data_IF_521038338139
#
_entry.id   IF_521038338139
#
_cell.length_a   1.000
_cell.length_b   1.000
_cell.length_c   1.000
_cell.angle_alpha   90.00
_cell.angle_beta   90.00
_cell.angle_gamma   90.00
#
_symmetry.space_group_name_H-M   'P 1'
#
loop_
_entity.id
_entity.type
_entity.pdbx_description
1 polymer ?
#
# COMPACT_ATOMS: atom_id res chain seq x y z
N UNK A 1 22.19 -58.06 -73.45
CA UNK A 1 22.76 -58.64 -72.35
C UNK A 1 22.89 -58.10 -70.93
N UNK A 2 22.73 -58.27 -69.43
CA UNK A 2 22.26 -57.90 -68.78
C UNK A 2 23.19 -56.77 -67.99
N UNK A 3 22.34 -55.56 -67.31
CA UNK A 3 22.72 -55.42 -65.82
C UNK A 3 22.18 -54.22 -65.33
N UNK A 4 21.40 -54.02 -64.48
CA UNK A 4 21.50 -53.12 -63.34
C UNK A 4 20.60 -53.40 -62.02
N UNK A 5 21.45 -53.84 -60.95
CA UNK A 5 20.36 -53.98 -59.96
C UNK A 5 19.68 -52.74 -59.21
N UNK A 6 19.01 -52.90 -58.59
CA UNK A 6 18.60 -52.01 -56.98
C UNK A 6 16.81 -52.21 -57.40
N UNK A 7 15.66 -52.28 -56.19
CA UNK A 7 16.23 -52.03 -54.91
C UNK A 7 15.08 -52.90 -53.89
N UNK A 8 14.42 -53.24 -53.22
CA UNK A 8 13.91 -53.85 -52.16
C UNK A 8 12.83 -52.69 -51.98
N UNK A 9 11.73 -52.75 -51.60
CA UNK A 9 10.78 -52.26 -50.45
C UNK A 9 9.50 -53.49 -50.59
N UNK A 10 9.25 -53.77 -48.63
CA UNK A 10 7.93 -54.28 -48.66
C UNK A 10 7.44 -53.58 -47.66
N UNK A 11 6.01 -53.48 -47.68
CA UNK A 11 4.96 -52.95 -46.84
C UNK A 11 4.89 -53.36 -45.69
N UNK A 12 4.81 -52.55 -44.67
CA UNK A 12 3.58 -52.49 -43.57
C UNK A 12 2.54 -51.69 -43.60
N UNK A 13 1.28 -51.49 -42.88
CA UNK A 13 0.42 -50.46 -43.10
C UNK A 13 0.01 -50.46 -41.54
N UNK A 14 -0.39 -49.36 -40.86
CA UNK A 14 -1.34 -49.82 -39.63
C UNK A 14 -1.69 -48.17 -39.20
N UNK A 15 -2.92 -47.97 -39.72
CA UNK A 15 -3.94 -47.09 -39.76
C UNK A 15 -5.22 -47.32 -38.84
N UNK A 16 -5.53 -46.98 -37.37
CA UNK A 16 -6.29 -46.78 -35.93
C UNK A 16 -6.64 -45.55 -35.98
N UNK A 17 -8.28 -45.80 -36.33
CA UNK A 17 -9.02 -44.48 -36.23
C UNK A 17 -9.39 -43.84 -35.05
N UNK A 18 -9.82 -42.68 -34.86
CA UNK A 18 -10.52 -42.78 -33.86
C UNK A 18 -11.24 -41.11 -33.97
N UNK A 19 -12.72 -40.83 -33.89
CA UNK A 19 -13.79 -40.34 -33.49
C UNK A 19 -13.75 -38.79 -34.10
N UNK A 20 -14.83 -38.29 -35.13
CA UNK A 20 -15.48 -37.12 -35.22
C UNK A 20 -15.90 -36.46 -34.35
N UNK A 21 -16.00 -34.81 -34.71
CA UNK A 21 -16.87 -33.86 -34.57
C UNK A 21 -16.62 -32.51 -35.15
N UNK A 22 -17.20 -32.14 -35.95
CA UNK A 22 -17.15 -30.32 -36.06
C UNK A 22 -16.96 -29.30 -35.14
N UNK A 23 -16.25 -28.47 -35.98
CA UNK A 23 -16.93 -27.03 -35.43
C UNK A 23 -15.95 -25.57 -35.95
N UNK A 24 -16.35 -25.52 -37.23
CA UNK A 24 -15.96 -23.82 -37.50
C UNK A 24 -14.97 -23.04 -37.37
N UNK A 25 -15.04 -22.29 -38.50
CA UNK A 25 -14.11 -21.11 -39.09
C UNK A 25 -12.87 -20.69 -38.19
N UNK A 26 -11.86 -20.46 -39.05
CA UNK A 26 -11.61 -19.41 -39.77
C UNK A 26 -11.65 -17.67 -39.14
N UNK A 27 -10.88 -17.19 -38.75
CA UNK A 27 -9.70 -16.31 -39.39
C UNK A 27 -8.82 -15.83 -38.33
N UNK A 28 -7.55 -15.93 -39.08
CA UNK A 28 -6.05 -15.38 -39.07
C UNK A 28 -6.44 -14.78 -37.60
N UNK A 29 -4.89 -15.54 -36.54
CA UNK A 29 -4.28 -14.76 -35.87
C UNK A 29 -3.94 -12.70 -35.91
N UNK A 30 -4.95 -12.27 -34.57
CA UNK A 30 -4.39 -10.60 -34.50
C UNK A 30 -3.08 -11.02 -33.18
N UNK A 31 -1.87 -11.10 -33.97
CA UNK A 31 -0.75 -10.98 -33.07
C UNK A 31 -1.28 -10.00 -32.39
N UNK A 32 -1.81 -9.70 -31.14
CA UNK A 32 -1.87 -9.21 -29.63
C UNK A 32 -0.46 -9.48 -28.54
N UNK A 33 0.92 -9.32 -29.67
CA UNK A 33 1.62 -9.39 -28.35
C UNK A 33 1.39 -8.02 -27.82
N UNK A 34 0.88 -7.94 -26.83
CA UNK A 34 0.73 -6.95 -25.10
C UNK A 34 1.17 -7.51 -24.38
N UNK A 35 2.56 -7.92 -24.83
CA UNK A 35 3.35 -7.86 -23.29
C UNK A 35 3.85 -6.51 -22.74
N UNK A 36 3.34 -6.44 -21.92
CA UNK A 36 3.54 -5.73 -20.99
C UNK A 36 3.09 -5.87 -19.79
N UNK A 37 3.12 -6.94 -18.78
CA UNK A 37 2.65 -7.02 -17.55
C UNK A 37 4.67 -6.57 -16.96
N UNK A 38 4.28 -5.14 -15.87
CA UNK A 38 4.82 -4.90 -14.60
C UNK A 38 4.36 -3.67 -14.17
N UNK A 39 2.99 -3.89 -13.41
CA UNK A 39 2.23 -2.65 -12.98
C UNK A 39 2.70 -3.35 -11.07
N UNK A 40 4.10 -2.45 -11.10
CA UNK A 40 4.94 -2.51 -9.78
C UNK A 40 4.59 -1.22 -8.83
N UNK A 41 3.53 -1.56 -7.88
CA UNK A 41 3.46 -0.08 -6.86
C UNK A 41 4.16 -0.24 -5.65
N UNK A 42 5.64 0.32 -5.51
CA UNK A 42 6.47 -0.33 -4.34
C UNK A 42 6.81 1.21 -3.75
N UNK A 43 6.19 0.96 -2.44
CA UNK A 43 6.25 1.60 -0.89
C UNK A 43 6.07 3.03 -0.67
N UNK A 44 4.78 2.90 0.16
CA UNK A 44 5.39 4.50 0.71
C UNK A 44 5.95 3.85 2.01
N UNK A 45 7.23 4.91 2.07
CA UNK A 45 7.97 5.20 3.53
C UNK A 45 6.78 5.73 4.47
N UNK A 46 7.40 5.34 5.97
CA UNK A 46 6.88 6.15 7.13
C UNK A 46 7.57 6.65 8.05
N UNK A 47 7.44 7.61 8.49
CA UNK A 47 8.48 8.00 9.31
C UNK A 47 7.48 8.37 10.42
N UNK A 48 8.23 8.49 11.80
CA UNK A 48 8.22 9.02 13.19
C UNK A 48 8.92 10.20 13.43
N UNK A 49 8.15 11.06 14.27
CA UNK A 49 8.31 11.78 14.92
C UNK A 49 8.08 12.30 16.63
N UNK A 50 8.96 12.39 17.42
CA UNK A 50 8.51 12.58 18.58
C UNK A 50 8.68 13.84 18.76
N UNK A 51 8.00 14.68 19.50
CA UNK A 51 7.93 15.97 20.07
C UNK A 51 7.12 16.11 21.63
N UNK A 52 8.01 16.92 22.46
CA UNK A 52 7.76 16.91 23.87
C UNK A 52 7.76 18.66 24.21
N UNK A 53 6.65 19.00 25.12
CA UNK A 53 7.02 20.18 26.01
C UNK A 53 6.59 19.99 27.11
N UNK A 54 7.35 20.26 28.39
CA UNK A 54 7.46 20.59 29.49
C UNK A 54 8.87 20.71 30.19
N UNK A 55 8.45 20.23 31.93
CA UNK A 55 9.68 20.38 32.18
C UNK A 55 10.69 18.94 33.11
N UNK A 56 9.73 17.49 32.43
CA UNK A 56 10.54 16.30 32.05
C UNK A 56 9.51 15.29 31.18
N UNK A 57 9.25 15.68 30.15
CA UNK A 57 8.41 14.98 29.56
C UNK A 57 9.16 13.62 28.51
N UNK A 58 8.74 12.76 28.75
CA UNK A 58 8.83 11.48 27.54
C UNK A 58 7.68 11.28 26.80
N UNK A 59 7.79 11.24 25.28
CA UNK A 59 7.25 10.72 24.24
C UNK A 59 7.84 10.31 23.43
N UNK A 60 7.68 8.86 23.17
CA UNK A 60 8.07 8.19 22.10
C UNK A 60 7.13 7.67 20.73
N UNK A 61 7.41 7.42 19.59
CA UNK A 61 6.92 6.64 18.93
C UNK A 61 7.38 5.91 17.64
N UNK A 62 6.74 4.57 17.63
CA UNK A 62 7.33 3.68 16.66
C UNK A 62 6.33 3.33 15.78
N UNK A 63 6.60 2.83 14.44
CA UNK A 63 6.01 2.53 13.48
C UNK A 63 6.41 1.05 13.01
N UNK A 64 5.40 0.36 13.09
CA UNK A 64 5.40 -1.02 11.94
C UNK A 64 4.27 -1.28 10.74
N UNK A 65 4.94 -1.31 9.53
CA UNK A 65 6.36 -1.25 9.28
C UNK A 65 6.49 0.10 8.80
N UNK A 66 8.04 0.18 8.49
CA UNK A 66 8.71 1.32 8.22
C UNK A 66 8.69 1.43 7.10
N UNK A 67 8.09 0.75 6.11
CA UNK A 67 7.98 0.33 4.95
C UNK A 67 6.96 -0.38 4.10
N UNK A 68 5.67 0.56 3.83
CA UNK A 68 4.44 -0.29 3.31
C UNK A 68 4.67 -0.20 2.13
N UNK A 69 4.12 -1.64 1.62
CA UNK A 69 3.75 -2.18 0.08
C UNK A 69 2.00 -2.10 0.12
N UNK A 70 1.55 -1.61 -0.83
CA UNK A 70 0.40 -1.32 -1.13
C UNK A 70 -0.36 -2.39 -2.26
N UNK A 71 1.13 -3.31 -2.74
CA UNK A 71 0.91 -4.08 -3.75
C UNK A 71 0.24 -3.45 -5.11
N UNK A 72 0.30 -4.77 -6.09
CA UNK A 72 -0.09 -4.18 -7.74
C UNK A 72 -1.39 -3.90 -7.82
N UNK A 73 -1.95 -3.29 -8.30
CA UNK A 73 -2.43 -2.51 -8.95
C UNK A 73 -3.22 -2.27 -10.08
N UNK A 74 -4.12 -2.07 -10.66
CA UNK A 74 -4.67 -1.60 -12.32
C UNK A 74 -5.12 0.11 -12.24
N UNK A 75 -4.85 0.62 -13.47
CA UNK A 75 -5.21 2.05 -13.34
C UNK A 75 -6.89 1.86 -13.60
N UNK A 76 -7.91 1.81 -12.52
CA UNK A 76 -8.90 0.95 -13.11
C UNK A 76 -10.01 2.25 -12.56
N UNK A 77 -9.69 3.09 -11.43
CA UNK A 77 -10.57 4.34 -11.03
C UNK A 77 -10.97 4.04 -9.78
N UNK A 78 -10.87 2.46 -9.26
CA UNK A 78 -11.31 2.34 -7.93
C UNK A 78 -10.89 2.68 -6.97
N UNK A 79 -11.66 2.29 -5.54
CA UNK A 79 -10.83 2.75 -4.23
C UNK A 79 -10.70 1.18 -3.45
N UNK A 80 -9.39 1.36 -3.05
CA UNK A 80 -8.49 0.19 -2.97
C UNK A 80 -8.91 0.48 -1.32
N UNK A 81 -9.15 -0.50 -0.62
CA UNK A 81 -8.75 -0.81 0.90
C UNK A 81 -7.75 -1.78 1.01
N UNK A 82 -6.98 -1.09 2.19
CA UNK A 82 -5.71 -1.60 3.11
C UNK A 82 -5.97 -1.41 4.52
N UNK A 83 -6.25 -2.48 4.97
CA UNK A 83 -6.98 -2.31 6.54
C UNK A 83 -5.63 -2.68 7.85
N UNK A 84 -5.28 -2.19 8.64
CA UNK A 84 -4.34 -2.30 9.54
C UNK A 84 -3.20 -2.62 9.31
N UNK A 85 -2.60 -1.79 7.89
CA UNK A 85 -1.46 -1.92 7.87
C UNK A 85 -0.25 -1.51 8.37
N UNK A 86 -0.47 -0.04 8.75
CA UNK A 86 0.45 0.36 9.77
C UNK A 86 -0.01 0.16 11.30
N UNK A 87 0.43 -0.08 11.90
CA UNK A 87 0.87 -0.14 13.50
C UNK A 87 1.89 1.11 13.67
N UNK A 88 0.91 1.63 15.09
CA UNK A 88 1.67 2.73 15.58
C UNK A 88 1.45 2.56 16.91
N UNK A 89 3.02 2.79 17.74
CA UNK A 89 2.50 2.54 19.14
C UNK A 89 3.57 3.99 19.44
N UNK A 90 2.52 4.49 20.33
CA UNK A 90 2.51 5.68 21.45
C UNK A 90 2.84 5.69 22.87
N UNK A 91 3.90 6.44 23.16
CA UNK A 91 4.06 6.72 24.74
C UNK A 91 4.30 7.89 25.10
N UNK A 92 3.76 8.46 26.19
CA UNK A 92 3.73 9.76 26.68
C UNK A 92 3.83 9.46 27.75
N UNK A 93 4.64 10.16 29.06
CA UNK A 93 4.86 10.40 30.26
C UNK A 93 5.07 11.73 31.33
N UNK A 94 4.71 12.85 31.71
CA UNK A 94 5.05 13.93 32.20
C UNK A 94 4.82 13.21 33.82
N UNK A 95 6.21 14.56 34.31
CA UNK A 95 6.46 14.57 36.09
C UNK A 95 6.02 15.81 36.43
N UNK A 96 5.08 16.53 35.78
CA UNK A 96 4.39 17.94 36.37
C UNK A 96 3.44 17.61 37.15
N UNK A 97 3.66 18.70 38.21
CA UNK A 97 2.73 18.05 39.74
C UNK A 97 2.18 19.42 39.15
N UNK A 98 1.91 20.69 38.39
CA UNK A 98 1.32 21.78 38.87
C UNK A 98 1.23 21.70 36.74
N UNK A 99 1.54 21.05 35.78
CA UNK A 99 0.93 21.02 34.24
C UNK A 99 -0.39 19.97 34.86
N UNK A 100 -1.60 20.27 34.85
CA UNK A 100 -3.22 19.70 34.43
C UNK A 100 -3.55 20.10 33.53
N UNK A 101 -3.88 18.58 32.54
CA UNK A 101 -4.54 18.96 31.61
C UNK A 101 -3.67 18.70 30.20
N UNK A 102 -2.81 17.76 30.23
CA UNK A 102 -1.99 17.42 29.13
C UNK A 102 -2.29 16.59 28.17
N UNK A 103 -2.11 16.24 27.05
CA UNK A 103 -2.67 15.51 25.97
C UNK A 103 -1.75 14.88 25.46
N UNK A 104 -1.39 13.68 25.22
CA UNK A 104 -0.57 13.16 24.15
C UNK A 104 -1.42 13.17 22.89
N UNK A 105 -1.07 13.71 21.86
CA UNK A 105 -1.62 13.60 20.38
C UNK A 105 -0.89 13.43 19.15
N UNK A 106 -1.69 12.72 18.68
CA UNK A 106 -0.76 11.44 17.56
C UNK A 106 -1.41 12.79 16.12
N UNK A 107 -0.60 12.90 14.94
CA UNK A 107 -0.60 13.47 13.80
C UNK A 107 -0.30 12.79 12.87
N UNK A 108 -1.15 12.75 11.39
CA UNK A 108 -0.39 12.04 10.28
C UNK A 108 -0.56 12.87 9.16
N UNK A 109 0.33 13.13 8.44
CA UNK A 109 0.67 13.96 6.91
C UNK A 109 1.19 12.77 5.93
N UNK A 110 1.01 13.18 4.84
CA UNK A 110 1.84 12.60 3.76
C UNK A 110 3.03 13.91 3.20
N UNK A 111 3.96 13.34 2.79
CA UNK A 111 4.65 14.32 1.66
C UNK A 111 4.41 15.02 0.83
N UNK A 112 3.34 14.16 0.34
CA UNK A 112 2.84 14.69 -1.08
C UNK A 112 2.18 13.83 -1.84
N UNK A 113 1.84 13.93 -3.47
CA UNK A 113 1.65 12.78 -4.08
C UNK A 113 2.36 11.83 -4.41
N UNK A 114 1.65 10.67 -4.54
CA UNK A 114 2.65 9.92 -5.42
C UNK A 114 3.66 10.03 -6.48
N UNK A 115 4.71 9.35 -6.38
CA UNK A 115 5.53 9.50 -7.86
C UNK A 115 6.27 8.77 -7.81
N UNK A 116 6.13 8.42 -9.72
CA UNK A 116 7.00 7.43 -10.10
C UNK A 116 7.90 8.50 -11.37
N UNK A 117 9.21 9.01 -11.35
CA UNK A 117 9.66 9.88 -12.60
C UNK A 117 8.63 11.11 -12.41
N UNK A 118 8.44 11.27 -13.88
CA UNK A 118 7.79 12.28 -14.38
C UNK A 118 6.11 11.87 -14.01
N UNK A 119 5.96 10.96 -13.35
CA UNK A 119 4.35 10.78 -13.32
C UNK A 119 3.40 10.56 -12.21
N UNK A 120 2.59 10.99 -11.41
CA UNK A 120 1.96 11.32 -10.26
C UNK A 120 0.78 10.47 -10.24
N UNK A 121 0.47 9.81 -8.53
CA UNK A 121 -1.00 9.93 -8.46
C UNK A 121 -1.22 11.15 -7.71
N UNK A 122 -2.30 11.55 -7.71
CA UNK A 122 -2.11 13.30 -6.76
C UNK A 122 -2.87 12.60 -5.58
N UNK A 123 -2.68 13.27 -4.20
CA UNK A 123 -3.02 13.11 -3.20
C UNK A 123 -4.26 13.25 -2.70
N UNK A 124 -5.10 13.63 -3.08
CA UNK A 124 -6.71 13.27 -3.19
C UNK A 124 -6.82 11.98 -3.62
N UNK A 125 -6.82 11.21 -4.15
CA UNK A 125 -6.66 9.76 -4.15
C UNK A 125 -6.04 8.80 -3.21
N UNK A 126 -5.41 9.41 -2.01
CA UNK A 126 -4.64 8.99 -0.96
C UNK A 126 -5.51 9.35 0.43
N UNK A 127 -6.02 8.30 0.91
CA UNK A 127 -7.07 8.49 2.23
C UNK A 127 -6.63 7.78 3.39
N UNK A 128 -7.03 8.15 4.41
CA UNK A 128 -6.72 7.13 5.69
C UNK A 128 -7.79 7.20 6.68
N UNK A 129 -8.14 6.50 7.89
CA UNK A 129 -8.93 6.24 8.41
C UNK A 129 -8.32 5.31 10.20
N UNK A 130 -8.98 4.90 10.56
CA UNK A 130 -8.77 3.74 11.83
C UNK A 130 -8.26 4.49 13.42
N UNK A 131 -6.63 4.53 13.51
CA UNK A 131 -6.35 4.83 14.47
C UNK A 131 -7.25 4.09 15.88
N UNK A 132 -7.61 3.36 15.77
CA UNK A 132 -9.05 3.39 16.96
C UNK A 132 -9.81 4.75 17.63
N UNK A 133 -10.18 5.36 16.09
CA UNK A 133 -10.78 6.80 16.69
C UNK A 133 -11.95 6.36 15.43
N UNK A 134 -13.38 5.76 16.24
CA UNK A 134 -14.28 5.45 15.35
C UNK A 134 -15.14 7.12 14.65
N UNK A 135 -14.82 8.36 15.22
CA UNK A 135 -15.52 9.44 15.04
C UNK A 135 -14.28 9.81 13.42
N UNK A 136 -13.29 9.15 12.96
CA UNK A 136 -12.74 9.73 11.83
C UNK A 136 -12.75 9.39 10.95
N UNK A 137 -13.61 10.11 9.72
CA UNK A 137 -14.19 9.28 8.71
C UNK A 137 -13.25 8.73 8.09
N UNK A 138 -13.16 7.99 6.72
CA UNK A 138 -12.09 8.32 5.50
C UNK A 138 -11.56 9.70 5.12
N UNK A 139 -10.66 9.72 5.50
CA UNK A 139 -10.33 11.50 5.25
C UNK A 139 -9.06 11.63 4.42
N UNK A 140 -8.91 12.14 3.46
CA UNK A 140 -7.82 12.54 2.60
C UNK A 140 -6.44 12.90 2.81
N UNK A 141 -5.17 11.97 2.81
CA UNK A 141 -4.05 12.82 3.22
C UNK A 141 -4.01 14.67 3.40
N UNK A 142 -3.43 15.32 4.06
CA UNK A 142 -2.72 16.70 3.23
C UNK A 142 -1.44 16.75 4.26
N UNK A 143 -0.68 17.45 3.36
CA UNK A 143 1.03 17.98 3.30
C UNK A 143 0.75 18.75 4.92
N UNK A 144 -0.07 19.02 5.49
CA UNK A 144 0.12 19.36 7.27
C UNK A 144 -0.27 18.45 7.68
N UNK A 145 0.44 18.18 9.23
CA UNK A 145 -0.26 17.51 10.39
C UNK A 145 -1.97 17.77 10.91
N UNK A 146 -2.69 16.53 10.59
CA UNK A 146 -3.78 16.09 10.98
C UNK A 146 -4.17 15.50 11.93
N UNK A 147 -4.67 15.78 13.18
CA UNK A 147 -4.96 14.94 14.89
C UNK A 147 -5.98 13.71 14.29
N UNK A 148 -5.62 12.63 14.75
CA UNK A 148 -5.97 11.57 14.44
C UNK A 148 -6.57 10.89 15.64
N UNK A 149 -5.49 11.40 16.81
CA UNK A 149 -5.91 10.51 18.25
C UNK A 149 -5.79 11.51 19.55
N UNK A 150 -5.87 11.48 20.06
CA UNK A 150 -5.46 12.41 21.77
C UNK A 150 -6.20 11.67 22.43
N UNK A 151 -4.80 10.97 23.85
CA UNK A 151 -5.35 10.34 24.92
C UNK A 151 -4.64 11.56 26.05
N UNK A 152 -5.50 11.53 27.24
CA UNK A 152 -5.90 12.57 28.20
C UNK A 152 -4.59 11.80 29.12
N UNK A 153 -3.66 12.70 30.05
CA UNK A 153 -2.93 12.85 31.17
C UNK A 153 -4.02 13.03 32.37
N UNK A 154 -4.33 12.53 33.22
CA UNK A 154 -4.85 12.78 33.86
C UNK A 154 -3.57 13.54 35.14
N UNK A 155 -3.52 14.68 35.92
CA UNK A 155 -2.22 15.05 36.19
C UNK A 155 -2.36 15.51 37.22
N UNK A 156 -2.08 13.94 37.93
CA UNK A 156 -2.60 13.41 39.58
C UNK A 156 -1.61 12.28 39.94
N UNK A 157 -0.23 12.46 40.10
CA UNK A 157 0.62 11.32 40.35
C UNK A 157 0.87 10.37 39.39
N UNK A 158 2.17 10.84 38.57
CA UNK A 158 2.96 9.58 37.42
C UNK A 158 1.85 9.60 36.53
N UNK A 159 1.29 10.10 35.31
CA UNK A 159 0.27 9.35 34.59
C UNK A 159 1.34 9.21 33.24
N UNK A 160 0.57 7.95 32.90
CA UNK A 160 1.83 7.92 31.30
C UNK A 160 0.47 6.99 30.75
N UNK A 161 0.77 7.18 29.11
CA UNK A 161 0.28 6.35 28.24
C UNK A 161 0.93 5.57 27.43
N UNK A 162 1.05 4.46 27.00
CA UNK A 162 1.42 3.54 26.08
C UNK A 162 0.18 2.70 25.45
N UNK A 163 0.05 3.01 24.20
CA UNK A 163 -1.12 2.92 23.27
C UNK A 163 -0.80 2.15 22.26
N UNK A 164 -1.57 1.21 21.04
CA UNK A 164 -1.10 0.64 20.03
C UNK A 164 -2.52 1.00 19.24
N UNK A 165 -1.98 1.84 17.89
CA UNK A 165 -3.17 1.75 17.28
C UNK A 165 -2.92 1.54 15.65
N UNK A 166 -3.97 1.25 15.31
CA UNK A 166 -3.92 0.77 13.48
C UNK A 166 -3.97 1.74 12.31
N UNK A 167 -3.17 2.17 11.37
CA UNK A 167 -4.04 2.83 10.37
C UNK A 167 -4.26 2.21 9.05
N UNK A 168 -5.35 2.29 8.74
CA UNK A 168 -5.82 1.93 7.64
C UNK A 168 -5.46 2.75 6.30
N UNK A 169 -5.52 2.19 5.00
CA UNK A 169 -5.24 3.49 3.91
C UNK A 169 -6.30 3.21 2.74
N UNK A 170 -6.67 4.16 1.71
CA UNK A 170 -7.26 3.87 0.66
C UNK A 170 -6.55 4.77 -0.31
N UNK A 171 -6.73 3.85 -1.62
CA UNK A 171 -5.79 4.56 -2.95
C UNK A 171 -6.50 3.89 -4.03
N UNK A 172 -7.19 5.73 -4.44
CA UNK A 172 -7.63 5.11 -6.00
C UNK A 172 -6.38 5.52 -6.85
N UNK A 173 -6.48 4.63 -7.86
CA UNK A 173 -5.81 4.60 -8.99
C UNK A 173 -6.47 5.19 -10.42
N UNK A 174 -5.87 6.47 -10.65
CA UNK A 174 -6.94 7.31 -11.85
C UNK A 174 -7.10 6.00 -12.62
N UNK A 175 -7.85 6.37 -14.27
CA UNK A 175 -7.92 5.46 -15.12
C UNK A 175 -6.46 6.27 -16.13
N UNK A 176 -5.49 5.30 -16.82
CA UNK A 176 -4.62 5.86 -17.38
C UNK A 176 -3.06 6.13 -17.20
N UNK A 177 -3.09 5.82 -15.41
CA UNK A 177 -2.09 6.25 -14.91
C UNK A 177 -0.94 5.15 -15.58
N UNK A 178 0.58 5.68 -15.54
CA UNK A 178 1.34 5.08 -16.46
C UNK A 178 2.07 4.06 -15.33
N UNK A 179 1.90 2.33 -15.64
CA UNK A 179 2.38 1.64 -15.24
C UNK A 179 3.82 1.88 -14.47
N UNK A 180 4.00 1.60 -13.04
CA UNK A 180 5.42 1.74 -12.11
C UNK A 180 4.92 1.49 -10.92
N UNK A 181 6.11 2.16 -10.02
CA UNK A 181 6.57 2.09 -9.13
C UNK A 181 5.83 3.54 -8.56
N UNK A 182 4.99 3.90 -7.83
CA UNK A 182 4.82 5.29 -7.39
C UNK A 182 5.04 4.65 -5.54
N UNK A 183 5.57 6.01 -5.36
CA UNK A 183 5.86 6.10 -3.75
C UNK A 183 5.85 7.53 -3.32
N UNK A 184 5.47 7.66 -1.74
CA UNK A 184 5.08 8.72 -0.79
C UNK A 184 6.07 9.02 0.13
N UNK A 185 6.45 9.41 1.07
CA UNK A 185 6.24 9.45 2.52
C UNK A 185 5.07 9.42 3.07
N UNK A 186 4.89 8.63 4.57
CA UNK A 186 3.78 9.41 5.60
C UNK A 186 4.26 9.42 6.76
N UNK A 187 3.93 10.60 7.55
CA UNK A 187 4.58 11.05 8.16
C UNK A 187 3.89 10.81 9.67
N UNK A 188 4.07 10.87 10.85
CA UNK A 188 3.61 10.13 11.88
C UNK A 188 4.49 10.98 12.89
N UNK A 189 3.45 11.77 14.22
CA UNK A 189 3.96 12.53 15.12
C UNK A 189 3.25 12.35 16.27
N UNK A 190 3.62 12.07 17.30
CA UNK A 190 3.34 12.21 18.35
C UNK A 190 4.02 13.53 19.54
N UNK A 191 3.24 14.06 19.86
CA UNK A 191 2.86 15.56 20.68
C UNK A 191 2.34 15.47 21.68
N UNK A 192 3.05 16.06 23.51
CA UNK A 192 2.65 16.56 24.30
C UNK A 192 1.85 17.59 24.46
N UNK A 193 1.48 18.12 24.55
CA UNK A 193 1.16 19.56 24.52
C UNK A 193 -0.13 19.51 25.15
#
# INVERSE_FOLDING_TARGET
MRNLQNTFLLLTVSIVIFSTFFSLGSVNSVNITDQNITNQTNVSMAAAQAQANGISPQVSISITPTTLNLGTRIADGLDYSYLNRTQITVTGSDWDILVVNENLNLYVRSEGPFVNGSNNILLNNFRYDGFSNSSLPKTVFATSNSKVKSWHLYGFLYDSVSDTVYSNYYLTIPLRTSPGTYTTTVYYTAMLE
#
